data_IF_684134886459
#
_entry.id   IF_684134886459
#
_cell.length_a   1.000
_cell.length_b   1.000
_cell.length_c   1.000
_cell.angle_alpha   90.00
_cell.angle_beta   90.00
_cell.angle_gamma   90.00
#
_symmetry.space_group_name_H-M   'P 1'
#
loop_
_entity.id
_entity.type
_entity.pdbx_description
1 polymer ?
#
# COMPACT_ATOMS: atom_id res chain seq x y z
N UNK A 1 -19.72 -6.41 2.11
CA UNK A 1 -19.21 -5.02 2.51
C UNK A 1 -17.74 -5.11 2.06
N UNK A 2 -16.76 -4.25 1.56
CA UNK A 2 -15.43 -3.98 2.24
C UNK A 2 -14.76 -3.26 3.17
N UNK A 3 -13.95 -4.05 3.76
CA UNK A 3 -13.65 -3.61 4.77
C UNK A 3 -11.89 -3.59 5.59
N UNK A 4 -11.59 -2.42 5.71
CA UNK A 4 -10.16 -2.26 5.83
C UNK A 4 -9.98 -2.69 7.85
N UNK A 5 -9.65 -3.98 8.23
CA UNK A 5 -9.28 -4.45 9.27
C UNK A 5 -8.10 -3.78 9.94
N UNK A 6 -8.09 -3.82 11.12
CA UNK A 6 -6.96 -2.96 11.84
C UNK A 6 -5.46 -3.65 11.48
N UNK A 7 -5.28 -4.98 11.10
CA UNK A 7 -4.42 -6.02 10.60
C UNK A 7 -3.76 -5.22 9.18
N UNK A 8 -4.81 -5.08 8.65
CA UNK A 8 -4.60 -4.67 7.36
C UNK A 8 -3.89 -3.45 6.63
N UNK A 9 -4.89 -2.70 7.77
CA UNK A 9 -4.35 -1.42 8.00
C UNK A 9 -2.75 -1.19 8.74
N UNK A 10 -2.49 -1.92 9.90
CA UNK A 10 -1.53 -2.15 10.18
C UNK A 10 0.05 -2.33 8.95
N UNK A 11 -0.40 -3.23 8.35
CA UNK A 11 0.14 -3.73 6.93
C UNK A 11 0.65 -2.45 6.04
N UNK A 12 -0.48 -2.04 5.61
CA UNK A 12 -0.57 -0.84 4.55
C UNK A 12 0.30 0.24 5.13
N UNK A 13 0.26 0.66 6.58
CA UNK A 13 1.17 1.45 7.11
C UNK A 13 2.62 0.75 7.43
N UNK A 14 3.38 0.06 7.36
CA UNK A 14 4.02 -0.95 7.07
C UNK A 14 5.10 -0.80 5.74
N UNK A 15 4.07 -1.01 4.77
CA UNK A 15 4.44 -1.06 3.50
C UNK A 15 4.76 0.85 2.83
N UNK A 16 4.42 1.54 3.75
CA UNK A 16 3.91 3.18 2.88
C UNK A 16 5.41 3.25 3.85
N UNK A 17 5.45 2.46 4.49
CA UNK A 17 6.61 3.22 5.80
C UNK A 17 8.35 2.88 4.73
N UNK A 18 7.98 1.69 4.75
CA UNK A 18 8.99 0.50 3.69
C UNK A 18 9.48 1.82 2.61
N UNK A 19 8.43 1.87 1.42
CA UNK A 19 8.39 2.94 0.10
C UNK A 19 9.00 4.00 0.77
N UNK A 20 8.73 4.45 1.79
CA UNK A 20 9.65 5.89 2.03
C UNK A 20 10.74 5.81 2.44
N UNK A 21 10.94 5.21 3.00
CA UNK A 21 12.52 4.65 3.59
C UNK A 21 13.69 3.80 2.03
N UNK A 22 12.95 3.52 0.74
CA UNK A 22 13.91 3.55 -0.10
C UNK A 22 14.44 4.59 -1.09
N UNK A 23 13.38 5.51 -0.71
CA UNK A 23 14.08 6.94 -0.91
C UNK A 23 15.15 7.86 -0.12
N UNK A 24 15.20 7.21 0.88
CA UNK A 24 16.34 7.74 1.94
C UNK A 24 17.67 7.64 1.37
N UNK A 25 18.24 7.06 0.43
CA UNK A 25 19.16 6.56 -0.58
C UNK A 25 18.89 6.72 -1.72
N UNK A 26 17.71 7.86 -2.09
CA UNK A 26 17.74 8.28 -3.35
C UNK A 26 18.54 9.71 -3.14
N UNK A 27 18.75 10.50 -4.22
CA UNK A 27 18.70 11.55 -4.38
C UNK A 27 17.17 12.27 -4.53
N UNK A 28 16.84 13.05 -4.36
CA UNK A 28 15.39 13.31 -4.50
C UNK A 28 15.26 14.33 -5.40
N UNK A 29 16.55 14.99 -6.24
CA UNK A 29 16.34 15.62 -7.21
C UNK A 29 16.39 14.73 -8.57
N UNK A 30 16.63 13.54 -8.45
CA UNK A 30 16.61 12.22 -9.24
C UNK A 30 15.10 11.06 -9.62
N UNK A 31 14.24 12.00 -8.29
CA UNK A 31 13.33 11.12 -8.46
C UNK A 31 12.48 11.11 -9.33
N UNK A 32 12.28 10.99 -10.62
CA UNK A 32 11.63 11.19 -12.03
C UNK A 32 9.88 10.25 -11.23
N UNK A 33 9.09 10.55 -11.97
CA UNK A 33 7.69 9.55 -11.75
C UNK A 33 7.56 8.32 -12.60
N UNK A 34 8.53 7.93 -13.60
CA UNK A 34 9.00 6.39 -13.47
C UNK A 34 9.67 6.15 -12.70
N UNK A 35 10.35 6.31 -12.17
CA UNK A 35 11.06 6.08 -11.07
C UNK A 35 10.22 5.45 -9.24
N UNK A 36 9.25 6.68 -9.18
CA UNK A 36 8.36 6.18 -8.28
C UNK A 36 7.38 5.56 -8.06
N UNK A 37 6.91 5.06 -9.47
CA UNK A 37 5.58 4.15 -10.13
C UNK A 37 6.60 2.95 -9.93
N UNK A 38 7.96 2.53 -10.27
CA UNK A 38 9.02 1.30 -9.86
C UNK A 38 8.77 0.76 -8.94
N UNK A 39 8.73 1.56 -8.06
CA UNK A 39 8.70 1.29 -6.07
C UNK A 39 7.21 1.51 -6.05
N UNK A 40 5.58 1.58 -6.37
CA UNK A 40 4.77 1.50 -6.30
C UNK A 40 4.36 -0.27 -6.58
N UNK A 41 4.61 -0.76 -7.06
CA UNK A 41 4.13 -2.18 -7.22
C UNK A 41 4.90 -3.33 -6.28
N UNK A 42 6.57 -2.86 -6.00
CA UNK A 42 7.29 -3.78 -4.95
C UNK A 42 6.30 -3.20 -3.66
N UNK A 43 5.90 -2.36 -3.83
CA UNK A 43 5.43 -1.90 -1.99
C UNK A 43 3.99 -2.58 -1.97
N UNK A 44 3.41 -3.10 -2.67
CA UNK A 44 1.63 -3.31 -3.42
C UNK A 44 0.65 -2.14 -2.98
N UNK A 45 1.25 -0.70 -3.04
CA UNK A 45 0.70 0.47 -3.00
C UNK A 45 -0.06 0.40 -4.20
N UNK A 46 -0.04 -0.11 -5.49
CA UNK A 46 -1.49 -0.09 -6.61
C UNK A 46 -2.64 -0.62 -5.96
N UNK A 47 -3.56 0.13 -7.01
CA UNK A 47 -4.88 0.21 -6.75
C UNK A 47 -5.00 -1.25 -6.61
N UNK A 48 -4.60 -2.35 -7.34
CA UNK A 48 -5.07 -3.97 -7.37
C UNK A 48 -5.05 -3.80 -5.66
N UNK A 49 -3.59 -3.88 -5.26
CA UNK A 49 -3.19 -4.38 -3.89
C UNK A 49 -3.89 -3.34 -2.99
N UNK A 50 -4.08 -2.41 -3.49
CA UNK A 50 -5.10 -1.47 -2.01
C UNK A 50 -6.62 -2.64 -1.89
N UNK A 51 -7.34 -2.92 -2.91
CA UNK A 51 -8.39 -3.11 -2.78
C UNK A 51 -8.39 -5.11 -2.67
N UNK A 52 -7.56 -5.50 -2.85
CA UNK A 52 -7.63 -7.05 -3.22
C UNK A 52 -6.53 -7.67 -1.64
N UNK A 53 -5.39 -6.83 -1.34
CA UNK A 53 -4.57 -7.60 -0.65
C UNK A 53 -4.99 -6.54 1.28
N UNK A 54 -5.36 -5.04 1.20
CA UNK A 54 -5.75 -4.76 2.42
C UNK A 54 -7.59 -4.57 2.89
N UNK A 55 -7.76 -4.81 1.76
CA UNK A 55 -9.61 -4.93 2.48
C UNK A 55 -10.12 -6.47 2.37
N UNK A 56 -10.93 -7.09 2.84
CA UNK A 56 -11.69 -7.91 3.60
C UNK A 56 -12.97 -7.88 2.91
N UNK A 57 -13.53 -8.85 2.27
CA UNK A 57 -15.22 -9.25 2.29
C UNK A 57 -15.44 -9.37 3.45
N UNK A 58 -16.76 -8.71 4.05
CA UNK A 58 -17.35 -9.24 5.51
C UNK A 58 -19.17 -9.37 4.94
N UNK A 59 -19.56 -10.58 5.56
CA UNK A 59 -20.68 -10.80 5.14
C UNK A 59 -21.47 -10.49 6.53
N UNK A 60 -22.11 -8.88 6.04
CA UNK A 60 -22.80 -8.42 7.70
C UNK A 60 -24.15 -9.44 7.91
N UNK A 61 -23.73 -10.11 8.95
CA UNK A 61 -24.75 -10.73 9.89
C UNK A 61 -26.10 -9.87 10.01
N UNK A 62 -27.02 -11.07 8.96
CA UNK A 62 -28.53 -9.92 9.09
C UNK A 62 -28.91 -10.55 10.74
N UNK A 63 -29.44 -9.72 11.44
CA UNK A 63 -30.04 -9.14 12.76
C UNK A 63 -31.14 -9.50 12.66
#
# INVERSE_FOLDING_TARGET
IFVMRKSKLKLLKDNVRSFFKEFKNYDLQSLDETIIHKFIKPHNLDIESLTSIYTESIIKAKK
#
